data_IF_297342065084
#
_entry.id   IF_297342065084
#
_cell.length_a   1.000
_cell.length_b   1.000
_cell.length_c   1.000
_cell.angle_alpha   90.00
_cell.angle_beta   90.00
_cell.angle_gamma   90.00
#
_symmetry.space_group_name_H-M   'P 1'
#
loop_
_entity.id
_entity.type
_entity.pdbx_description
1 polymer ?
#
# COMPACT_ATOMS: atom_id res chain seq x y z
N UNK A 1 -15.27 18.25 -14.51
CA UNK A 1 -14.25 19.63 -14.11
C UNK A 1 -13.13 18.30 -15.05
N UNK A 2 -13.06 18.23 -16.13
CA UNK A 2 -12.41 17.65 -16.89
C UNK A 2 -10.37 17.68 -16.34
N UNK A 3 -10.42 16.68 -15.18
CA UNK A 3 -8.91 16.70 -15.07
C UNK A 3 -8.95 15.73 -16.56
N UNK A 4 -7.32 16.57 -16.86
CA UNK A 4 -6.54 16.25 -17.86
C UNK A 4 -4.90 15.54 -17.12
N UNK A 5 -5.49 14.07 -17.30
CA UNK A 5 -4.45 12.83 -16.72
C UNK A 5 -3.77 12.41 -18.04
N UNK A 6 -3.57 13.84 -18.81
CA UNK A 6 -3.14 13.21 -19.98
C UNK A 6 -1.46 14.65 -20.04
N UNK A 7 -0.58 14.03 -20.07
CA UNK A 7 0.45 14.04 -20.18
C UNK A 7 1.56 12.84 -19.72
N UNK A 8 2.25 12.43 -20.87
CA UNK A 8 3.13 11.25 -20.45
C UNK A 8 4.42 11.83 -20.07
N UNK A 9 4.57 12.27 -18.34
CA UNK A 9 5.70 12.94 -17.70
C UNK A 9 5.79 12.10 -16.93
N UNK A 10 6.73 11.03 -16.61
CA UNK A 10 7.27 10.68 -15.59
C UNK A 10 7.45 11.82 -14.57
N UNK A 11 6.46 10.95 -13.60
CA UNK A 11 6.67 12.19 -11.97
C UNK A 11 7.37 11.70 -11.54
N UNK A 12 7.81 12.55 -10.56
CA UNK A 12 8.67 11.91 -9.47
C UNK A 12 8.82 11.02 -8.69
N UNK A 13 7.75 10.89 -8.49
CA UNK A 13 7.38 9.54 -7.77
C UNK A 13 8.39 8.05 -8.73
N UNK A 14 7.19 8.29 -10.31
CA UNK A 14 7.89 7.26 -11.07
C UNK A 14 9.61 7.24 -11.56
N UNK A 15 10.36 8.12 -11.43
CA UNK A 15 11.87 8.24 -11.21
C UNK A 15 12.39 7.93 -9.91
N UNK A 16 11.85 7.77 -8.47
CA UNK A 16 12.05 6.89 -7.47
C UNK A 16 11.94 5.33 -7.50
N UNK A 17 10.61 5.34 -8.14
CA UNK A 17 10.30 3.89 -8.85
C UNK A 17 11.13 3.16 -9.54
N UNK A 18 11.56 3.64 -10.58
CA UNK A 18 12.40 3.18 -11.41
C UNK A 18 13.55 3.18 -11.26
N UNK A 19 14.36 3.81 -9.75
CA UNK A 19 15.65 3.67 -9.13
C UNK A 19 15.44 2.15 -8.51
N UNK A 20 14.35 2.20 -7.83
CA UNK A 20 13.89 1.09 -6.65
C UNK A 20 14.07 -0.32 -7.45
N UNK A 21 13.50 -0.47 -8.75
CA UNK A 21 13.00 -1.19 -9.73
C UNK A 21 14.72 -1.72 -10.12
N UNK A 22 15.28 -0.86 -10.69
CA UNK A 22 16.63 -1.02 -11.22
C UNK A 22 17.60 -1.76 -10.84
N UNK A 23 17.15 -1.58 -9.46
CA UNK A 23 18.00 -2.09 -8.11
C UNK A 23 17.41 -3.91 -7.43
N UNK A 24 16.18 -4.43 -7.84
CA UNK A 24 15.93 -5.53 -8.01
C UNK A 24 16.22 -6.58 -8.60
N UNK A 25 16.56 -7.51 -8.35
CA UNK A 25 16.99 -9.27 -8.95
C UNK A 25 15.64 -9.61 -9.39
N UNK A 26 15.50 -9.89 -10.60
CA UNK A 26 14.11 -10.11 -11.28
C UNK A 26 13.92 -11.66 -10.89
N UNK A 27 15.03 -12.66 -10.16
CA UNK A 27 14.93 -13.87 -10.20
C UNK A 27 14.30 -14.20 -8.71
N UNK A 28 14.68 -13.19 -7.77
CA UNK A 28 14.05 -13.80 -6.35
C UNK A 28 12.62 -14.26 -6.15
N UNK A 29 11.62 -13.96 -6.61
CA UNK A 29 9.94 -14.40 -6.05
C UNK A 29 9.60 -15.68 -6.81
N UNK A 30 10.69 -15.74 -8.11
CA UNK A 30 9.84 -16.94 -8.90
C UNK A 30 9.86 -18.12 -8.41
N UNK A 31 11.21 -18.52 -7.95
CA UNK A 31 11.11 -19.79 -7.20
C UNK A 31 11.04 -20.16 -5.95
N UNK A 32 10.40 -18.84 -5.37
CA UNK A 32 9.50 -18.97 -3.94
C UNK A 32 8.63 -19.28 -4.37
N UNK A 33 7.66 -19.02 -5.52
CA UNK A 33 6.80 -19.25 -6.08
C UNK A 33 6.38 -20.98 -6.32
N UNK A 34 7.61 -21.16 -7.52
CA UNK A 34 7.39 -22.68 -7.68
C UNK A 34 7.20 -24.14 -6.32
N UNK A 35 8.11 -23.04 -5.53
CA UNK A 35 8.06 -24.60 -4.71
C UNK A 35 7.14 -24.89 -3.53
N UNK A 36 6.24 -24.17 -3.85
CA UNK A 36 4.94 -23.83 -2.48
C UNK A 36 3.84 -24.76 -3.51
N UNK A 37 3.43 -26.05 -2.68
CA UNK A 37 2.24 -26.86 -2.59
C UNK A 37 1.51 -26.47 -1.62
N UNK A 38 0.53 -25.87 -2.13
CA UNK A 38 -1.11 -25.38 -1.28
C UNK A 38 -1.83 -26.26 -1.11
N UNK A 39 -1.08 -27.11 0.12
CA UNK A 39 -1.82 -28.48 0.26
C UNK A 39 -2.63 -27.86 1.87
N UNK A 40 -1.93 -26.48 2.19
CA UNK A 40 -3.04 -25.51 3.82
C UNK A 40 -4.20 -25.43 2.83
N UNK A 41 -4.99 -25.30 3.56
CA UNK A 41 -6.53 -25.22 3.53
C UNK A 41 -7.21 -25.99 2.39
N UNK A 42 -6.97 -27.27 2.54
CA UNK A 42 -7.14 -28.12 0.95
C UNK A 42 -8.66 -28.37 1.42
N UNK A 43 -9.50 -28.17 2.54
CA UNK A 43 -11.12 -28.36 2.75
C UNK A 43 -11.83 -26.74 2.09
N UNK A 44 -11.34 -26.51 2.31
CA UNK A 44 -11.54 -24.63 1.34
C UNK A 44 -11.32 -24.61 0.33
N UNK A 45 -10.43 -25.54 -0.95
CA UNK A 45 -9.81 -25.88 -1.59
C UNK A 45 -10.88 -26.59 -2.48
N UNK A 46 -11.33 -27.13 -2.00
CA UNK A 46 -12.56 -28.75 -2.20
C UNK A 46 -14.32 -27.77 -2.33
N UNK A 47 -14.00 -26.61 -1.31
CA UNK A 47 -15.62 -25.60 -1.56
C UNK A 47 -15.76 -24.89 -2.55
N UNK A 48 -14.75 -24.60 -3.26
CA UNK A 48 -14.50 -23.70 -4.03
C UNK A 48 -14.99 -24.23 -5.96
N UNK A 49 -14.56 -25.50 -5.72
CA UNK A 49 -14.01 -25.98 -6.95
C UNK A 49 -15.53 -26.31 -7.94
N UNK A 50 -16.39 -26.36 -7.09
CA UNK A 50 -17.67 -26.80 -7.64
C UNK A 50 -18.79 -25.20 -7.94
N UNK A 51 -18.15 -24.49 -7.82
CA UNK A 51 -18.49 -23.24 -8.47
C UNK A 51 -17.81 -22.03 -8.93
N UNK A 52 -16.60 -22.25 -9.48
CA UNK A 52 -16.43 -22.07 -10.34
C UNK A 52 -15.49 -22.89 -11.70
N UNK A 53 -15.60 -21.83 -13.04
CA UNK A 53 -15.35 -22.48 -13.95
C UNK A 53 -13.70 -23.19 -13.79
N UNK A 54 -13.37 -23.93 -14.59
CA UNK A 54 -11.66 -24.67 -14.49
C UNK A 54 -10.86 -23.54 -14.66
N UNK A 55 -10.62 -22.60 -15.61
CA UNK A 55 -9.93 -21.19 -15.95
C UNK A 55 -9.92 -20.57 -14.88
N UNK A 56 -11.45 -19.84 -13.82
CA UNK A 56 -11.07 -19.34 -12.75
C UNK A 56 -10.61 -20.16 -11.81
N UNK A 57 -11.12 -21.37 -11.40
CA UNK A 57 -9.91 -22.22 -10.31
C UNK A 57 -9.14 -21.74 -10.56
N UNK A 58 -8.20 -22.37 -11.51
CA UNK A 58 -6.87 -22.52 -11.71
C UNK A 58 -6.39 -21.27 -11.56
N UNK A 59 -6.69 -19.71 -11.86
CA UNK A 59 -6.66 -18.83 -11.91
C UNK A 59 -6.64 -18.38 -9.93
N UNK A 60 -7.78 -18.84 -9.32
CA UNK A 60 -7.65 -18.43 -8.02
C UNK A 60 -7.01 -19.46 -6.70
N UNK A 61 -6.45 -20.49 -7.55
CA UNK A 61 -5.51 -21.27 -6.87
C UNK A 61 -3.94 -20.50 -7.55
N UNK A 62 -3.57 -20.16 -8.18
CA UNK A 62 -2.50 -18.82 -8.87
C UNK A 62 -2.26 -17.87 -7.64
N UNK A 63 -3.78 -17.15 -7.40
CA UNK A 63 -4.01 -16.05 -6.49
C UNK A 63 -3.60 -16.56 -4.74
N UNK A 64 -3.87 -17.79 -4.69
CA UNK A 64 -3.85 -18.07 -3.38
C UNK A 64 -2.43 -18.67 -2.86
N UNK A 65 -1.13 -18.67 -4.45
CA UNK A 65 -0.22 -19.29 -3.80
C UNK A 65 0.46 -18.11 -3.79
N UNK A 66 0.66 -16.63 -4.65
CA UNK A 66 0.74 -15.38 -4.73
C UNK A 66 0.48 -15.09 -3.59
N UNK A 67 -0.60 -14.87 -2.83
CA UNK A 67 -1.38 -14.74 -1.42
C UNK A 67 -0.33 -14.95 -0.45
N UNK A 68 -0.50 -16.68 -0.44
CA UNK A 68 0.48 -17.04 0.51
C UNK A 68 1.84 -16.53 0.72
N UNK A 69 2.59 -16.44 -0.57
CA UNK A 69 3.93 -16.01 -0.59
C UNK A 69 4.47 -14.90 -0.05
N UNK A 70 3.20 -13.71 -0.68
CA UNK A 70 3.26 -12.25 0.24
C UNK A 70 2.90 -12.23 1.71
N UNK A 71 1.99 -13.03 2.14
CA UNK A 71 1.70 -13.13 3.82
C UNK A 71 3.18 -13.29 4.31
N UNK A 72 3.60 -14.39 4.01
CA UNK A 72 4.84 -14.89 4.24
C UNK A 72 6.31 -13.97 4.24
N UNK A 73 6.20 -13.50 3.14
CA UNK A 73 7.02 -12.21 3.07
C UNK A 73 7.18 -11.00 4.10
N UNK A 74 5.35 -10.38 4.60
CA UNK A 74 5.47 -9.56 5.23
C UNK A 74 4.94 -9.83 6.34
N UNK A 75 5.41 -11.21 6.93
CA UNK A 75 5.09 -11.94 8.39
C UNK A 75 3.43 -11.65 8.25
N UNK A 76 2.71 -12.10 7.87
CA UNK A 76 1.00 -11.79 8.21
C UNK A 76 0.57 -13.08 8.29
N UNK A 77 -0.54 -13.37 8.52
CA UNK A 77 -1.16 -14.85 8.90
C UNK A 77 -1.28 -15.17 7.16
N UNK A 78 -0.75 -16.43 6.94
CA UNK A 78 -0.86 -17.39 5.72
C UNK A 78 -1.92 -17.88 5.25
N UNK A 79 -2.91 -18.78 6.71
CA UNK A 79 -3.68 -19.27 6.56
C UNK A 79 -5.17 -18.21 6.20
N UNK A 80 -5.23 -16.98 6.59
CA UNK A 80 -6.12 -15.73 6.29
C UNK A 80 -5.91 -15.99 4.91
N UNK A 81 -4.73 -15.27 4.74
CA UNK A 81 -4.58 -14.95 2.76
C UNK A 81 -5.47 -16.22 2.10
N UNK A 82 -4.81 -17.40 2.45
CA UNK A 82 -5.51 -18.45 1.67
C UNK A 82 -6.89 -18.62 1.42
N UNK A 83 -6.97 -18.59 2.42
CA UNK A 83 -8.50 -18.14 2.52
C UNK A 83 -9.01 -17.14 2.16
N UNK A 84 -9.33 -16.24 2.40
CA UNK A 84 -9.60 -14.93 1.23
C UNK A 84 -9.38 -15.47 -0.29
N UNK A 85 -8.13 -15.75 -0.59
CA UNK A 85 -8.13 -15.94 -1.91
C UNK A 85 -8.69 -16.81 -2.30
N UNK A 86 -9.05 -18.22 -2.00
CA UNK A 86 -9.95 -19.24 -2.31
C UNK A 86 -11.42 -18.57 -2.30
N UNK A 87 -12.19 -17.64 -1.75
CA UNK A 87 -13.15 -17.08 -1.74
C UNK A 87 -13.37 -15.91 -2.66
N UNK A 88 -12.34 -15.12 -2.87
CA UNK A 88 -12.26 -13.63 -3.83
C UNK A 88 -13.77 -14.14 -4.80
N UNK A 89 -13.78 -15.13 -5.76
CA UNK A 89 -14.02 -14.79 -6.93
C UNK A 89 -15.28 -15.81 -6.82
N UNK A 90 -15.44 -16.30 -6.09
CA UNK A 90 -16.70 -17.50 -5.83
C UNK A 90 -18.31 -17.51 -6.18
N UNK A 91 -18.26 -15.66 -6.37
CA UNK A 91 -19.29 -15.50 -7.00
C UNK A 91 -19.59 -14.39 -8.07
N UNK A 92 -17.97 -15.02 -8.56
CA UNK A 92 -17.87 -13.82 -10.17
C UNK A 92 -18.61 -13.29 -10.84
N UNK A 93 -19.48 -14.82 -11.24
CA UNK A 93 -20.36 -14.89 -12.34
C UNK A 93 -21.87 -14.24 -12.03
N UNK A 94 -22.02 -13.83 -10.52
CA UNK A 94 -23.71 -13.67 -10.30
C UNK A 94 -22.99 -11.60 -10.55
N UNK A 95 -22.10 -11.48 -10.22
CA UNK A 95 -21.99 -9.88 -10.93
C UNK A 95 -19.93 -9.05 -11.19
N UNK A 96 -20.23 -8.45 -12.18
CA UNK A 96 -18.45 -8.23 -12.59
C UNK A 96 -18.56 -7.46 -11.62
N UNK A 97 -19.22 -6.29 -10.88
CA UNK A 97 -18.76 -5.44 -10.38
C UNK A 97 -18.72 -5.60 -9.09
N UNK A 98 -19.69 -6.17 -8.06
CA UNK A 98 -20.01 -6.58 -6.93
C UNK A 98 -19.57 -7.58 -6.01
N UNK A 99 -19.24 -8.77 -6.94
CA UNK A 99 -18.52 -10.05 -6.51
C UNK A 99 -17.88 -10.34 -5.29
N UNK A 100 -17.50 -9.22 -5.14
CA UNK A 100 -16.48 -9.20 -3.85
C UNK A 100 -17.10 -9.20 -2.50
N UNK A 101 -17.98 -7.72 -2.55
CA UNK A 101 -19.13 -8.23 -1.69
C UNK A 101 -19.70 -9.72 -1.08
N UNK A 102 -20.40 -9.91 -2.54
CA UNK A 102 -21.05 -11.29 -2.61
C UNK A 102 -20.60 -12.17 -2.12
N UNK A 103 -19.55 -12.16 -2.38
CA UNK A 103 -18.18 -13.48 -2.12
C UNK A 103 -17.94 -13.24 -0.68
N UNK A 104 -18.11 -12.36 -0.05
CA UNK A 104 -17.65 -12.44 1.21
C UNK A 104 -19.12 -12.87 2.32
N UNK A 105 -20.23 -12.56 1.35
CA UNK A 105 -21.53 -12.51 2.59
C UNK A 105 -21.87 -13.76 1.78
N UNK A 106 -21.24 -14.55 0.82
CA UNK A 106 -21.79 -16.02 0.78
C UNK A 106 -20.51 -16.96 1.09
N UNK A 107 -19.37 -16.14 1.60
CA UNK A 107 -18.32 -17.19 2.25
C UNK A 107 -19.00 -17.38 4.04
N UNK A 108 -19.29 -16.09 4.11
CA UNK A 108 -19.33 -16.23 5.54
C UNK A 108 -20.68 -17.22 6.03
N UNK A 109 -22.17 -17.02 4.79
CA UNK A 109 -23.25 -18.12 5.57
C UNK A 109 -23.48 -18.94 5.17
N UNK A 110 -21.94 -19.84 3.81
CA UNK A 110 -22.34 -20.90 3.30
C UNK A 110 -20.83 -21.66 3.75
N UNK A 111 -19.96 -21.16 4.41
CA UNK A 111 -18.46 -21.69 4.91
C UNK A 111 -18.58 -21.05 6.43
N UNK A 112 -19.09 -20.01 6.74
CA UNK A 112 -18.76 -20.49 8.31
C UNK A 112 -17.31 -19.27 8.75
N UNK A 113 -17.18 -18.53 7.33
CA UNK A 113 -16.18 -17.59 7.37
C UNK A 113 -16.43 -16.55 8.27
N UNK A 114 -15.73 -16.28 9.48
CA UNK A 114 -16.22 -15.33 10.13
C UNK A 114 -15.06 -13.91 10.67
N UNK A 115 -13.78 -14.74 10.33
CA UNK A 115 -12.91 -13.52 10.40
C UNK A 115 -13.04 -12.31 9.78
N UNK A 116 -13.15 -11.06 10.21
CA UNK A 116 -13.35 -9.61 9.53
C UNK A 116 -12.20 -9.08 8.63
N UNK A 117 -10.95 -9.74 9.07
CA UNK A 117 -9.80 -9.08 8.11
C UNK A 117 -10.26 -9.67 6.65
N UNK A 118 -10.47 -11.45 7.35
CA UNK A 118 -10.81 -12.61 5.74
C UNK A 118 -11.61 -11.70 4.94
N UNK A 119 -12.72 -11.59 5.75
CA UNK A 119 -14.23 -11.11 4.84
C UNK A 119 -13.75 -9.22 3.96
N UNK A 120 -13.08 -8.51 4.74
CA UNK A 120 -12.92 -7.75 4.73
C UNK A 120 -11.69 -7.70 3.02
N UNK A 121 -10.70 -8.58 3.08
CA UNK A 121 -10.20 -8.99 2.01
C UNK A 121 -10.59 -9.29 1.06
N UNK A 122 -11.58 -10.04 0.98
CA UNK A 122 -12.54 -10.57 -0.20
C UNK A 122 -13.14 -9.56 -0.42
N UNK A 123 -14.17 -8.99 0.52
CA UNK A 123 -14.98 -7.41 -0.12
C UNK A 123 -14.22 -6.63 -1.09
N UNK A 124 -12.81 -6.21 -0.86
CA UNK A 124 -12.08 -5.40 -1.25
C UNK A 124 -10.93 -5.75 -2.06
N UNK A 125 -10.92 -6.90 -2.73
CA UNK A 125 -9.89 -7.66 -3.72
C UNK A 125 -10.13 -6.90 -5.03
N UNK A 126 -11.20 -5.99 -5.59
CA UNK A 126 -11.35 -6.11 -6.41
C UNK A 126 -10.81 -4.20 -6.79
N UNK A 127 -11.09 -3.59 -6.05
CA UNK A 127 -11.20 -1.83 -5.88
C UNK A 127 -10.64 -1.59 -5.25
N UNK A 128 -10.24 -2.22 -4.90
CA UNK A 128 -8.96 -1.72 -3.07
C UNK A 128 -9.78 -0.22 -2.46
N UNK A 129 -10.01 -0.18 -1.33
CA UNK A 129 -10.25 1.15 -0.48
C UNK A 129 -9.31 1.90 0.45
N UNK A 130 -9.22 3.31 0.22
CA UNK A 130 -8.15 3.92 1.27
C UNK A 130 -7.95 2.92 2.41
N UNK A 131 -6.74 3.09 3.00
CA UNK A 131 -6.16 2.66 4.13
C UNK A 131 -6.58 1.06 4.15
N UNK A 132 -6.49 -0.09 3.12
CA UNK A 132 -6.16 -1.34 3.36
C UNK A 132 -5.34 -2.12 4.66
N UNK A 133 -5.70 -3.01 4.84
CA UNK A 133 -5.32 -3.58 5.60
C UNK A 133 -4.44 -4.56 4.60
N UNK A 134 -3.27 -4.92 5.99
CA UNK A 134 -2.14 -5.62 5.43
C UNK A 134 -2.43 -6.96 3.95
N UNK A 135 -3.60 -7.69 4.95
CA UNK A 135 -4.26 -9.12 4.21
C UNK A 135 -5.15 -8.22 3.22
N UNK A 136 -6.08 -7.07 3.17
CA UNK A 136 -6.31 -6.51 1.97
C UNK A 136 -6.03 -6.19 0.40
N UNK A 137 -4.32 -5.51 1.18
CA UNK A 137 -3.33 -5.66 0.42
C UNK A 137 -2.71 -6.74 -0.49
N UNK A 138 -2.36 -7.27 0.23
CA UNK A 138 -1.82 -9.07 0.24
C UNK A 138 -3.13 -9.61 -1.17
N UNK A 139 -4.02 -9.56 -1.04
CA UNK A 139 -5.46 -10.28 -1.67
C UNK A 139 -5.08 -8.67 -2.88
N UNK A 140 -5.86 -8.03 -2.61
CA UNK A 140 -5.77 -7.21 -4.34
C UNK A 140 -4.58 -7.30 -4.98
N UNK A 141 -3.54 -7.00 -4.23
CA UNK A 141 -2.51 -7.51 -5.28
C UNK A 141 -2.10 -8.87 -6.00
N UNK A 142 -2.06 -9.63 -5.28
CA UNK A 142 -1.72 -11.21 -5.44
C UNK A 142 -3.12 -11.76 -6.80
N UNK A 143 -4.04 -10.68 -6.97
CA UNK A 143 -5.27 -11.08 -7.91
C UNK A 143 -4.80 -10.61 -8.62
N UNK A 144 -4.14 -9.65 -9.04
CA UNK A 144 -3.70 -8.59 -9.71
C UNK A 144 -2.43 -9.33 -10.59
N UNK A 145 -1.23 -9.77 -9.96
CA UNK A 145 0.07 -10.49 -9.94
C UNK A 145 0.22 -11.38 -10.36
N UNK A 146 -0.93 -12.72 -9.98
CA UNK A 146 -0.61 -13.77 -9.94
C UNK A 146 0.09 -14.58 -11.33
N UNK A 147 1.08 -15.76 -11.51
CA UNK A 147 1.82 -15.88 -12.85
C UNK A 147 1.53 -16.18 -13.88
N UNK A 148 -0.02 -16.18 -14.46
CA UNK A 148 -0.98 -16.33 -15.33
C UNK A 148 -1.49 -15.01 -16.27
N UNK A 149 -1.27 -13.64 -15.00
CA UNK A 149 -1.31 -12.59 -15.18
C UNK A 149 -0.20 -12.25 -16.41
N UNK A 150 -0.83 -11.90 -17.92
CA UNK A 150 0.22 -10.76 -18.53
C UNK A 150 -0.20 -9.54 -19.16
N UNK A 151 0.90 -8.79 -18.67
CA UNK A 151 0.11 -7.20 -19.05
C UNK A 151 1.21 -6.50 -18.82
N UNK A 152 1.32 -5.52 -19.90
CA UNK A 152 2.81 -4.36 -19.52
C UNK A 152 2.45 -3.47 -18.01
N UNK A 153 4.06 -4.18 -18.23
CA UNK A 153 4.26 -3.76 -16.43
C UNK A 153 4.02 -4.61 -15.09
N UNK A 154 3.13 -5.70 -15.08
CA UNK A 154 3.40 -6.76 -14.82
C UNK A 154 4.11 -7.08 -13.61
N UNK A 155 5.55 -7.32 -14.43
CA UNK A 155 6.58 -7.60 -13.70
C UNK A 155 7.24 -7.03 -12.45
N UNK A 156 7.28 -5.69 -13.18
CA UNK A 156 7.75 -4.71 -12.12
C UNK A 156 6.84 -4.08 -10.76
N UNK A 157 5.85 -4.68 -11.24
CA UNK A 157 4.92 -4.68 -9.62
C UNK A 157 5.21 -6.04 -9.05
N UNK A 158 4.84 -6.96 -9.46
CA UNK A 158 5.73 -8.19 -9.25
C UNK A 158 6.76 -8.10 -7.84
N UNK A 159 7.70 -6.80 -8.85
CA UNK A 159 9.32 -6.53 -7.91
C UNK A 159 8.74 -5.88 -6.78
N UNK A 160 8.02 -5.08 -6.99
CA UNK A 160 7.27 -3.96 -6.02
C UNK A 160 6.51 -5.13 -4.87
N UNK A 161 5.56 -5.86 -5.24
CA UNK A 161 4.78 -6.25 -4.43
C UNK A 161 5.71 -6.85 -3.05
N UNK A 162 7.25 -7.82 -3.45
CA UNK A 162 7.91 -8.27 -2.48
C UNK A 162 8.99 -7.23 -2.05
N UNK A 163 9.16 -5.88 -2.39
CA UNK A 163 9.80 -5.21 -2.13
C UNK A 163 9.14 -4.16 -1.01
N UNK A 164 8.19 -3.74 -1.45
CA UNK A 164 7.27 -2.45 -0.72
C UNK A 164 5.25 -2.70 -1.46
N UNK A 165 4.78 -3.40 -0.65
CA UNK A 165 3.67 -4.27 -1.34
C UNK A 165 2.48 -2.70 -1.56
N UNK A 166 2.51 -1.65 -0.52
CA UNK A 166 1.68 -0.41 -0.83
C UNK A 166 2.13 0.06 -2.38
N UNK A 167 3.68 0.41 -2.30
CA UNK A 167 4.10 0.80 -3.98
C UNK A 167 3.41 -0.16 -5.32
N UNK A 168 3.53 -1.21 -4.46
CA UNK A 168 2.62 -1.60 -5.75
C UNK A 168 1.11 -1.67 -6.11
N UNK A 169 1.09 -1.45 -4.44
CA UNK A 169 -1.14 -1.02 -4.70
C UNK A 169 -0.43 0.25 -5.17
N UNK A 170 0.08 1.37 -5.66
CA UNK A 170 0.00 2.56 -6.46
C UNK A 170 0.54 2.00 -7.76
N UNK A 171 1.40 1.60 -8.36
CA UNK A 171 1.91 1.23 -9.64
C UNK A 171 0.65 0.34 -10.22
N UNK A 172 -0.03 -0.69 -9.45
CA UNK A 172 -1.06 -0.98 -9.94
C UNK A 172 -1.96 -0.36 -10.07
N UNK A 173 -2.52 0.26 -9.42
CA UNK A 173 -3.51 1.70 -9.76
C UNK A 173 -3.12 2.15 -10.93
N UNK A 174 -2.21 2.87 -11.07
CA UNK A 174 -1.73 3.73 -12.66
C UNK A 174 -1.60 2.52 -13.45
N UNK A 175 -1.29 1.41 -13.49
CA UNK A 175 -1.97 0.63 -14.16
C UNK A 175 -3.35 0.12 -15.38
N UNK A 176 -4.36 0.06 -13.99
CA UNK A 176 -5.48 -0.31 -14.53
C UNK A 176 -6.34 1.20 -14.70
N UNK A 177 -5.88 2.07 -14.22
CA UNK A 177 -6.16 3.75 -14.99
C UNK A 177 -6.04 4.06 -16.17
N UNK A 178 -5.05 3.66 -16.55
CA UNK A 178 -4.20 3.59 -17.93
C UNK A 178 -4.87 2.51 -18.67
N UNK A 179 -5.65 1.10 -18.27
CA UNK A 179 -6.26 0.39 -18.75
C UNK A 179 -7.72 1.21 -19.00
N UNK A 180 -8.19 1.48 -18.06
CA UNK A 180 -9.43 1.51 -18.26
C UNK A 180 -9.54 2.76 -19.03
N UNK A 181 -9.08 4.06 -18.88
CA UNK A 181 -8.85 4.91 -19.55
C UNK A 181 -8.70 4.28 -21.39
N UNK A 182 -8.34 3.53 -22.02
CA UNK A 182 -7.81 3.28 -23.02
C UNK A 182 -8.89 2.08 -23.86
N UNK A 183 -9.80 1.74 -22.70
CA UNK A 183 -10.98 0.49 -23.17
C UNK A 183 -11.98 1.67 -23.12
N UNK A 184 -12.01 3.36 -22.53
CA UNK A 184 -12.81 4.46 -22.53
C UNK A 184 -13.72 3.48 -21.31
N UNK A 185 -13.41 3.07 -20.56
CA UNK A 185 -14.12 2.69 -18.82
C UNK A 185 -13.87 3.94 -18.14
N UNK A 186 -15.34 3.92 -17.81
CA UNK A 186 -15.59 4.99 -16.50
C UNK A 186 -15.06 4.50 -15.19
N UNK A 187 -13.97 5.53 -14.23
CA UNK A 187 -13.46 4.87 -13.28
C UNK A 187 -14.33 5.37 -11.83
N UNK A 188 -14.73 4.46 -11.02
CA UNK A 188 -15.72 4.68 -9.91
C UNK A 188 -14.47 5.61 -8.80
N UNK A 189 -15.98 6.41 -8.29
CA UNK A 189 -14.90 7.47 -7.23
C UNK A 189 -14.51 6.70 -6.34
N UNK A 190 -14.78 5.45 -5.75
CA UNK A 190 -13.97 4.58 -4.35
C UNK A 190 -12.92 4.04 -5.13
N UNK A 191 -12.34 3.94 -6.17
CA UNK A 191 -10.79 3.42 -6.88
C UNK A 191 -10.40 4.97 -7.00
N UNK A 192 -10.96 6.08 -7.55
CA UNK A 192 -9.89 7.07 -7.43
C UNK A 192 -9.14 7.35 -6.49
N UNK A 193 -10.35 7.72 -4.98
CA UNK A 193 -9.91 7.58 -3.88
C UNK A 193 -9.07 6.95 -3.20
N UNK A 194 -8.89 5.32 -3.60
CA UNK A 194 -7.99 4.92 -2.55
C UNK A 194 -6.57 4.84 -3.59
N UNK A 195 -6.54 5.11 -5.38
CA UNK A 195 -5.43 5.45 -6.07
C UNK A 195 -4.72 6.94 -5.33
N UNK A 196 -5.29 7.63 -4.95
CA UNK A 196 -5.06 9.35 -4.68
C UNK A 196 -4.26 8.65 -2.81
N UNK A 197 -5.38 7.71 -1.83
CA UNK A 197 -4.65 7.65 -0.70
C UNK A 197 -3.17 6.88 -1.04
N UNK A 198 -2.94 5.93 -2.21
CA UNK A 198 -1.87 5.15 -2.17
C UNK A 198 -0.59 5.98 -2.98
N UNK A 199 -0.91 7.47 -3.46
CA UNK A 199 -0.23 8.09 -4.30
C UNK A 199 0.42 8.90 -3.00
N UNK A 200 -0.50 9.26 -2.18
CA UNK A 200 -0.19 9.88 -0.77
C UNK A 200 0.66 9.54 -0.32
N UNK A 201 0.42 7.85 0.26
CA UNK A 201 1.49 7.24 1.12
C UNK A 201 2.45 7.04 0.60
N UNK A 202 2.53 6.60 -0.56
CA UNK A 202 4.03 6.41 -1.20
C UNK A 202 5.19 7.59 -1.31
N UNK A 203 4.14 8.87 -1.53
CA UNK A 203 5.06 10.18 -1.08
C UNK A 203 5.46 10.44 0.16
N UNK A 204 4.58 9.99 1.33
CA UNK A 204 4.94 10.16 2.47
C UNK A 204 6.07 9.34 2.87
N UNK A 205 5.86 7.93 2.46
CA UNK A 205 7.56 7.26 2.50
C UNK A 205 8.54 7.37 2.21
N UNK A 206 8.63 8.16 0.63
CA UNK A 206 9.79 8.91 -0.12
C UNK A 206 9.97 9.88 1.06
N UNK A 207 9.44 10.93 1.68
CA UNK A 207 9.72 11.99 2.32
C UNK A 207 10.56 11.78 3.90
N UNK A 208 9.34 10.54 4.48
CA UNK A 208 10.18 10.35 5.82
C UNK A 208 11.67 9.68 5.16
N UNK A 209 11.93 8.73 4.38
CA UNK A 209 12.75 8.07 3.53
C UNK A 209 14.16 9.24 3.68
N UNK A 210 13.85 10.65 2.89
CA UNK A 210 14.24 11.83 2.38
C UNK A 210 15.01 12.30 3.69
N UNK A 211 14.16 12.65 4.72
CA UNK A 211 14.42 12.97 6.13
C UNK A 211 15.59 12.28 6.68
N UNK A 212 15.23 10.93 6.74
CA UNK A 212 16.41 9.96 7.56
C UNK A 212 17.57 9.87 6.86
N UNK A 213 17.73 10.10 5.66
CA UNK A 213 19.04 10.60 4.97
C UNK A 213 19.51 11.58 5.46
N UNK A 214 18.69 12.59 5.44
CA UNK A 214 18.93 14.37 5.74
C UNK A 214 19.34 14.56 6.99
N UNK A 215 19.84 13.10 7.65
CA UNK A 215 20.47 13.14 9.23
C UNK A 215 19.48 13.35 10.09
N UNK A 216 17.77 13.28 10.13
CA UNK A 216 16.81 13.38 11.03
C UNK A 216 17.01 11.96 11.62
N UNK A 217 16.88 11.72 13.09
CA UNK A 217 16.70 11.16 14.01
C UNK A 217 15.33 10.55 14.25
N UNK A 218 15.46 8.97 14.61
CA UNK A 218 14.16 8.52 14.73
C UNK A 218 12.71 8.83 14.05
N UNK A 219 12.82 8.77 12.83
CA UNK A 219 11.82 9.15 12.31
C UNK A 219 10.55 7.81 11.72
N UNK A 220 9.82 8.19 12.34
CA UNK A 220 8.44 7.52 12.27
C UNK A 220 7.38 7.86 11.19
N UNK A 221 6.34 7.22 10.64
CA UNK A 221 5.19 7.27 9.94
C UNK A 221 4.12 7.14 10.35
N UNK A 222 2.52 7.72 10.66
CA UNK A 222 1.55 7.18 10.87
C UNK A 222 0.49 7.30 10.30
N UNK A 223 -0.08 6.91 9.70
CA UNK A 223 -1.64 6.71 9.01
C UNK A 223 -2.60 7.86 10.58
N UNK A 224 -2.99 8.82 10.13
CA UNK A 224 -4.47 9.21 11.05
C UNK A 224 -5.63 9.17 11.59
N UNK A 225 -5.64 8.01 10.01
CA UNK A 225 -7.40 7.07 10.47
C UNK A 225 -8.18 8.29 11.14
N UNK A 226 -9.24 8.90 9.46
CA UNK A 226 -10.79 9.74 9.65
C UNK A 226 -11.16 10.53 10.70
N UNK A 227 -10.49 10.59 11.91
CA UNK A 227 -11.10 11.05 13.60
C UNK A 227 -10.05 12.78 13.57
N UNK A 228 -8.94 12.53 12.66
CA UNK A 228 -8.10 14.07 12.85
C UNK A 228 -8.53 14.83 11.65
N UNK A 229 -9.33 16.27 11.66
CA UNK A 229 -9.00 16.95 10.41
C UNK A 229 -8.24 17.28 10.00
N UNK A 230 -6.68 17.56 10.11
CA UNK A 230 -5.34 18.25 9.91
C UNK A 230 -5.04 17.84 9.02
N UNK A 231 -4.87 16.54 8.87
CA UNK A 231 -3.95 15.57 7.53
C UNK A 231 -4.26 14.05 7.65
N UNK A 232 -4.20 13.34 6.76
CA UNK A 232 -4.29 11.93 6.18
C UNK A 232 -2.65 10.78 6.89
N UNK A 233 -1.84 11.86 6.58
CA UNK A 233 -0.30 11.30 7.08
C UNK A 233 0.30 12.07 8.11
N UNK A 234 1.23 11.19 9.42
CA UNK A 234 1.87 12.54 10.04
C UNK A 234 3.04 11.62 10.16
N UNK A 235 4.35 12.49 10.00
CA UNK A 235 5.71 12.02 10.24
C UNK A 235 5.75 12.18 11.49
N UNK A 236 7.26 11.57 12.57
CA UNK A 236 7.70 12.60 13.67
C UNK A 236 8.97 12.35 13.30
N UNK A 237 10.33 13.42 13.15
CA UNK A 237 11.00 12.91 13.52
C UNK A 237 11.89 13.94 14.19
N UNK A 238 13.36 13.15 14.61
CA UNK A 238 14.40 13.99 16.24
C UNK A 238 15.23 15.00 14.80
N UNK A 239 15.05 16.15 15.71
CA UNK A 239 15.74 17.41 15.24
C UNK A 239 17.28 17.26 16.74
N UNK A 240 18.44 17.88 15.71
CA UNK A 240 18.93 17.76 17.00
C UNK A 240 19.34 19.46 17.42
N UNK A 241 19.01 20.66 17.14
CA UNK A 241 18.72 21.51 17.72
C UNK A 241 17.94 22.25 16.71
N UNK A 242 17.36 23.94 16.66
CA UNK A 242 16.61 24.44 16.23
C UNK A 242 17.61 25.08 14.84
N UNK A 243 18.54 25.06 14.87
CA UNK A 243 19.65 25.60 13.35
C UNK A 243 19.26 24.03 12.67
N UNK A 244 19.71 23.00 13.27
CA UNK A 244 19.54 21.95 11.73
C UNK A 244 18.19 21.56 11.55
N UNK A 245 16.98 21.77 12.68
CA UNK A 245 15.37 22.05 12.15
C UNK A 245 15.18 22.51 10.83
N UNK A 246 15.76 23.91 11.40
CA UNK A 246 15.29 24.94 10.42
C UNK A 246 16.03 24.42 8.69
N UNK A 247 17.10 24.18 9.23
CA UNK A 247 18.05 23.67 7.80
C UNK A 247 17.28 22.41 7.25
N UNK A 248 16.83 21.61 8.24
CA UNK A 248 15.93 20.36 7.90
C UNK A 248 14.52 20.67 6.78
N UNK A 249 13.69 21.79 7.35
CA UNK A 249 12.83 22.54 6.62
C UNK A 249 13.19 22.83 5.28
N UNK A 250 14.09 23.61 5.25
CA UNK A 250 14.01 23.61 3.66
C UNK A 250 14.83 22.90 2.62
N UNK A 251 15.15 21.90 3.21
CA UNK A 251 15.66 20.73 2.36
C UNK A 251 13.79 19.71 2.06
N UNK A 252 13.35 19.41 3.05
CA UNK A 252 11.96 18.86 2.85
C UNK A 252 11.32 19.94 2.00
N UNK A 253 11.22 21.52 1.85
CA UNK A 253 10.15 22.21 0.95
C UNK A 253 11.01 22.50 -0.68
N UNK A 254 11.96 21.85 -0.39
CA UNK A 254 12.79 21.76 -2.33
C UNK A 254 12.48 20.58 -2.29
N UNK A 255 11.96 19.43 -1.76
CA UNK A 255 11.64 17.96 -1.94
C UNK A 255 10.25 18.07 -2.60
N UNK A 256 9.75 18.30 -1.37
CA UNK A 256 8.31 18.61 -1.81
C UNK A 256 7.96 18.80 -3.02
N UNK A 257 8.69 20.09 -3.55
CA UNK A 257 7.88 20.80 -4.76
C UNK A 257 8.45 19.68 -6.19
N UNK A 258 9.39 18.74 -5.98
CA UNK A 258 9.73 17.96 -7.08
C UNK A 258 8.02 16.76 -6.92
N UNK A 259 7.50 16.74 -5.85
CA UNK A 259 6.27 15.89 -5.86
C UNK A 259 5.17 16.48 -6.93
N UNK A 260 5.31 17.64 -7.36
CA UNK A 260 4.00 18.53 -7.88
C UNK A 260 3.06 18.92 -6.41
N UNK A 261 3.82 18.95 -5.42
CA UNK A 261 2.57 19.41 -4.18
C UNK A 261 2.35 21.05 -4.13
N UNK A 262 1.65 21.51 -4.49
CA UNK A 262 1.25 22.49 -5.09
C UNK A 262 0.60 23.63 -3.99
N UNK A 263 0.55 23.25 -3.02
CA UNK A 263 -0.06 23.93 -1.52
C UNK A 263 1.18 24.32 -1.22
N UNK A 264 0.40 25.99 -0.38
CA UNK A 264 1.47 26.53 0.17
C UNK A 264 1.79 25.56 1.76
N UNK A 265 3.23 25.22 1.39
CA UNK A 265 3.77 24.50 2.27
C UNK A 265 3.92 25.39 3.58
N UNK A 266 3.44 25.64 4.76
CA UNK A 266 3.41 26.00 5.76
C UNK A 266 4.29 25.04 6.86
N UNK A 267 4.94 26.64 7.43
CA UNK A 267 5.85 25.92 8.83
C UNK A 267 5.66 26.95 9.81
N UNK A 268 5.66 26.39 10.96
CA UNK A 268 5.32 27.15 12.33
C UNK A 268 6.91 26.49 13.15
N UNK A 269 6.67 27.08 14.12
CA UNK A 269 8.02 27.04 15.07
C UNK A 269 9.27 27.01 14.79
N UNK A 270 9.78 27.94 13.76
CA UNK A 270 11.54 28.19 12.90
C UNK A 270 11.80 29.20 14.00
N UNK A 271 13.30 28.58 14.49
CA UNK A 271 14.26 29.16 15.37
C UNK A 271 13.80 28.20 17.03
N UNK A 272 12.68 27.58 17.07
CA UNK A 272 12.53 26.15 18.39
C UNK A 272 12.67 25.39 18.03
N UNK A 273 12.36 24.49 19.57
CA UNK A 273 12.93 23.39 19.37
C UNK A 273 11.54 22.16 19.10
N UNK A 274 10.28 22.84 18.35
CA UNK A 274 9.89 21.63 17.50
C UNK A 274 9.10 23.11 16.77
N UNK A 275 9.04 22.10 15.23
CA UNK A 275 8.52 22.66 14.37
C UNK A 275 7.69 21.41 13.50
N UNK A 276 6.70 22.21 13.68
CA UNK A 276 5.68 21.53 12.24
C UNK A 276 4.96 22.24 10.71
N UNK A 277 5.59 21.09 10.16
CA UNK A 277 5.28 21.42 8.50
C UNK A 277 3.90 21.08 7.73
N UNK A 278 2.90 21.43 7.60
CA UNK A 278 1.82 21.61 6.40
C UNK A 278 1.81 21.80 5.54
N UNK A 279 2.08 20.32 4.81
CA UNK A 279 2.00 19.79 3.20
C UNK A 279 0.53 19.27 2.55
N UNK A 280 -0.45 20.01 3.78
CA UNK A 280 -2.20 19.07 3.25
C UNK A 280 -2.23 17.93 3.62
N UNK A 281 -1.85 16.90 2.44
CA UNK A 281 -2.39 15.27 3.40
C UNK A 281 -0.83 14.81 4.37
N UNK A 282 -0.15 15.71 4.57
CA UNK A 282 1.24 15.33 5.70
C UNK A 282 1.40 16.20 6.49
N UNK A 283 1.30 16.24 7.44
CA UNK A 283 1.71 16.66 8.77
C UNK A 283 3.55 16.29 9.25
N UNK A 284 4.37 17.29 8.97
CA UNK A 284 5.44 16.23 9.52
C UNK A 284 6.32 17.29 11.10
N UNK A 285 6.48 16.70 11.64
CA UNK A 285 6.38 16.68 12.97
C UNK A 285 8.38 17.17 13.67
N UNK A 286 8.81 17.93 13.68
CA UNK A 286 9.97 17.63 13.69
C UNK A 286 10.77 18.56 14.99
N UNK A 287 10.78 17.77 16.15
CA UNK A 287 10.93 18.29 17.71
C UNK A 287 12.49 17.61 17.81
N UNK A 288 13.21 18.45 18.85
CA UNK A 288 14.44 17.88 19.38
C UNK A 288 13.79 16.81 20.70
N UNK A 289 14.90 16.00 20.73
CA UNK A 289 14.52 14.53 21.76
C UNK A 289 13.89 14.84 23.18
N UNK A 290 14.22 16.17 23.58
CA UNK A 290 13.60 16.43 24.60
C UNK A 290 12.46 16.91 24.56
N UNK A 291 11.83 17.22 23.78
CA UNK A 291 10.47 18.23 23.26
C UNK A 291 9.70 17.19 22.83
N UNK A 292 10.70 16.10 21.95
CA UNK A 292 10.03 14.71 21.54
C UNK A 292 9.06 13.89 22.91
N UNK A 293 10.10 14.05 23.97
CA UNK A 293 9.72 12.97 25.01
C UNK A 293 9.09 13.89 25.81
N UNK A 294 8.96 15.23 26.17
CA UNK A 294 8.20 16.06 26.96
C UNK A 294 6.94 15.63 26.61
N UNK A 295 5.95 16.18 25.23
CA UNK A 295 5.42 16.13 24.88
C UNK A 295 4.16 15.08 24.57
N UNK A 296 5.50 13.67 24.61
CA UNK A 296 4.89 12.62 23.77
C UNK A 296 3.68 11.97 23.06
N UNK A 297 4.89 12.65 21.92
CA UNK A 297 4.00 13.12 20.62
C UNK A 297 3.42 11.44 20.32
N UNK A 298 3.69 10.74 20.22
CA UNK A 298 3.68 9.49 19.61
C UNK A 298 1.92 9.23 20.35
N UNK A 299 1.98 8.91 21.33
CA UNK A 299 0.52 8.84 22.69
C UNK A 299 -0.50 10.08 22.17
N UNK A 300 0.40 11.55 21.39
CA UNK A 300 -0.97 12.53 21.44
C UNK A 300 -1.52 12.32 20.20
N UNK A 301 -1.06 11.65 19.54
CA UNK A 301 -1.77 11.57 17.56
C UNK A 301 -2.75 10.46 17.71
N UNK A 302 -2.90 9.52 18.84
CA UNK A 302 -3.26 8.59 19.02
C UNK A 302 -3.48 7.27 18.09
N UNK A 303 -2.64 7.10 17.06
CA UNK A 303 -1.97 6.66 16.11
C UNK A 303 -0.90 5.59 16.71
N UNK A 304 -0.82 4.83 16.05
CA UNK A 304 0.43 3.58 15.68
C UNK A 304 1.37 4.24 14.55
N UNK A 305 2.70 5.15 15.18
CA UNK A 305 3.82 5.51 14.63
C UNK A 305 4.69 4.23 14.24
N UNK A 306 5.23 3.81 13.47
CA UNK A 306 5.93 2.83 12.68
C UNK A 306 7.04 3.44 12.13
N UNK A 307 8.57 2.75 12.38
CA UNK A 307 9.29 3.07 11.82
C UNK A 307 9.57 3.08 9.96
N UNK A 308 10.40 3.69 9.46
CA UNK A 308 10.31 3.78 7.97
C UNK A 308 11.05 2.40 7.12
N UNK A 309 11.48 1.71 7.95
CA UNK A 309 12.51 0.52 8.17
C UNK A 309 12.19 -0.57 9.09
N UNK A 310 10.77 -0.48 10.01
CA UNK A 310 10.49 -1.63 10.40
C UNK A 310 9.94 -2.68 9.43
N UNK A 311 10.71 -2.79 8.90
CA UNK A 311 11.03 -4.53 8.36
C UNK A 311 10.98 -5.31 9.26
N UNK A 312 10.43 -6.09 9.21
CA UNK A 312 10.47 -7.71 9.99
C UNK A 312 11.18 -8.47 8.66
N UNK A 313 12.57 -8.92 8.64
CA UNK A 313 13.66 -8.32 8.08
C UNK A 313 13.57 -8.98 6.75
N UNK A 314 14.35 -8.01 5.58
CA UNK A 314 14.90 -8.91 4.22
C UNK A 314 14.95 -10.53 4.45
N UNK A 315 13.80 -10.68 3.78
CA UNK A 315 14.13 -11.89 3.09
C UNK A 315 14.89 -11.78 1.48
N UNK A 316 16.38 -12.39 1.31
CA UNK A 316 16.68 -12.90 0.76
C UNK A 316 18.57 -12.98 1.37
N UNK A 317 19.20 -13.60 1.76
CA UNK A 317 20.09 -13.73 1.72
C UNK A 317 20.11 -14.71 0.37
#
# INVERSE_FOLDING_TARGET
MTNDVDNHKNTYIDTEIDKILASLDDRCFEKFLSDRDNDVCKEHKKNIVKHLTESRFKHTIRVSRMASALAIAYEANEENAIIASYYHDIQKEKSKTEHGRFAAEYASENYGITDKDVLGAITHHTMGRPAMTLLEKIVFIADSIELGREYEGVTDIRKLAFYDIDMAVYLYYKYLFKKLKNEGAKIGQASLNAAEYYREFVISKFMANFMSEKIALDVKIAETCEKNVLADFAIIATGKNARHMDALTYHIKNESEKFEIKDDIRVEGRGSEWIIMDIGFLLINIFTNDKRSYYNLEKLWNVGFHGINDRKDRVYE
#
